data_IF_003515028758
#
_entry.id   IF_003515028758
#
_cell.length_a   1.000
_cell.length_b   1.000
_cell.length_c   1.000
_cell.angle_alpha   90.00
_cell.angle_beta   90.00
_cell.angle_gamma   90.00
#
_symmetry.space_group_name_H-M   'P 1'
#
loop_
_entity.id
_entity.type
_entity.pdbx_description
1 polymer ?
#
# COMPACT_ATOMS: atom_id res chain seq x y z
N UNK A 1 45.15 -0.19 48.12
CA UNK A 1 44.08 0.67 47.97
C UNK A 1 44.38 0.78 46.40
N UNK A 2 43.29 0.00 45.77
CA UNK A 2 42.86 -0.08 44.40
C UNK A 2 42.53 1.04 43.85
N UNK A 3 43.24 1.48 42.49
CA UNK A 3 43.28 2.36 41.84
C UNK A 3 42.12 2.41 40.66
N UNK A 4 41.53 3.09 40.51
CA UNK A 4 39.86 3.21 39.28
C UNK A 4 40.98 3.98 38.45
N UNK A 5 41.17 3.10 37.14
CA UNK A 5 41.84 3.62 35.95
C UNK A 5 40.84 4.26 35.31
N UNK A 6 40.15 5.54 35.65
CA UNK A 6 39.08 6.23 34.66
C UNK A 6 39.80 6.86 33.39
N UNK A 7 39.53 6.21 32.33
CA UNK A 7 40.01 5.81 30.86
C UNK A 7 38.79 6.74 30.13
N UNK A 8 38.52 7.93 30.39
CA UNK A 8 37.89 8.40 29.67
C UNK A 8 38.16 8.80 27.92
N UNK A 9 37.51 9.09 26.96
CA UNK A 9 37.85 9.15 25.86
C UNK A 9 38.40 10.56 25.14
N UNK A 10 39.30 10.76 24.64
CA UNK A 10 39.94 11.84 24.03
C UNK A 10 38.82 12.19 23.23
N UNK A 11 39.33 13.92 23.89
CA UNK A 11 38.61 14.30 23.27
C UNK A 11 38.85 14.67 21.30
N UNK A 12 40.03 14.35 20.92
CA UNK A 12 40.14 14.32 19.65
C UNK A 12 40.06 12.68 19.05
N UNK A 13 39.82 11.76 19.82
CA UNK A 13 39.34 10.37 19.27
C UNK A 13 37.69 10.76 19.38
N UNK A 14 36.80 11.45 19.87
CA UNK A 14 35.67 11.46 19.24
C UNK A 14 35.28 12.20 18.16
N UNK A 15 36.29 13.64 18.15
CA UNK A 15 36.27 14.19 16.82
C UNK A 15 36.43 13.82 15.67
N UNK A 16 37.74 12.63 15.32
CA UNK A 16 37.66 11.86 14.46
C UNK A 16 36.61 10.82 14.24
N UNK A 17 36.25 9.83 15.24
CA UNK A 17 35.22 9.54 14.86
C UNK A 17 33.83 9.85 14.28
N UNK A 18 33.28 11.00 14.80
CA UNK A 18 32.52 11.67 14.02
C UNK A 18 33.02 12.29 12.62
N UNK A 19 33.76 12.83 12.42
CA UNK A 19 33.93 13.10 11.17
C UNK A 19 34.17 11.41 9.77
N UNK A 20 34.23 10.87 10.33
CA UNK A 20 34.38 9.35 9.63
C UNK A 20 33.09 9.27 9.79
N UNK A 21 32.14 8.96 10.81
CA UNK A 21 30.85 8.61 10.69
C UNK A 21 30.21 9.61 9.60
N UNK A 22 30.53 11.36 9.78
CA UNK A 22 29.77 11.70 8.84
C UNK A 22 29.83 11.56 7.08
N UNK A 23 31.17 11.37 7.16
CA UNK A 23 31.44 10.65 5.66
C UNK A 23 30.71 9.62 5.25
N UNK A 24 30.60 8.36 6.11
CA UNK A 24 29.94 7.10 5.50
C UNK A 24 28.35 7.34 5.62
N UNK A 25 27.98 8.35 6.73
CA UNK A 25 26.51 8.78 6.57
C UNK A 25 25.88 9.50 5.09
N UNK A 26 26.55 10.04 4.73
CA UNK A 26 26.36 11.05 3.58
C UNK A 26 26.02 10.10 2.56
N UNK A 27 26.79 8.94 2.12
CA UNK A 27 26.81 8.25 0.89
C UNK A 27 25.45 7.16 1.33
N UNK A 28 25.65 6.49 2.52
CA UNK A 28 24.42 6.20 3.58
C UNK A 28 22.97 6.18 3.29
N UNK A 29 22.44 7.37 3.43
CA UNK A 29 21.68 8.20 3.12
C UNK A 29 21.27 7.96 1.79
N UNK A 30 22.01 8.02 0.85
CA UNK A 30 21.27 8.16 -0.41
C UNK A 30 20.71 6.80 -0.96
N UNK A 31 21.81 6.77 -0.55
CA UNK A 31 21.50 5.08 -1.05
C UNK A 31 20.29 4.05 0.12
N UNK A 32 19.92 4.05 1.01
CA UNK A 32 18.81 4.25 1.59
C UNK A 32 17.36 4.75 1.30
N UNK A 33 17.76 6.15 0.90
CA UNK A 33 16.37 7.12 0.37
C UNK A 33 16.01 5.84 -1.20
N UNK A 34 16.75 5.68 -1.94
CA UNK A 34 16.54 4.82 -3.02
C UNK A 34 15.97 3.26 -2.80
N UNK A 35 16.47 2.96 -1.78
CA UNK A 35 16.32 1.46 -1.40
C UNK A 35 14.48 1.53 -0.57
N UNK A 36 14.66 2.44 0.36
CA UNK A 36 12.71 3.13 0.43
C UNK A 36 12.36 3.42 -0.70
N UNK A 37 12.46 4.09 -1.34
CA UNK A 37 11.32 4.04 -2.76
C UNK A 37 11.23 3.12 -2.90
N UNK A 38 11.82 1.98 -3.70
CA UNK A 38 11.76 0.91 -4.26
C UNK A 38 10.82 -0.43 -3.47
N UNK A 39 10.92 -0.20 -2.23
CA UNK A 39 10.31 -0.89 -1.09
C UNK A 39 8.85 -0.71 -1.27
N UNK A 40 8.46 1.03 -1.58
CA UNK A 40 7.51 1.75 -1.70
C UNK A 40 6.58 1.13 -2.74
N UNK A 41 7.52 1.09 -4.04
CA UNK A 41 6.98 0.29 -5.50
C UNK A 41 6.40 -0.81 -5.06
N UNK A 42 7.59 -1.68 -4.36
CA UNK A 42 7.06 -3.39 -4.64
C UNK A 42 5.90 -3.67 -3.91
N UNK A 43 5.95 -2.28 -2.44
CA UNK A 43 4.71 -2.79 -1.67
C UNK A 43 3.26 -2.22 -2.66
N UNK A 44 3.90 -1.45 -3.32
CA UNK A 44 2.27 -1.34 -3.83
C UNK A 44 2.09 -2.15 -5.04
N UNK A 45 2.95 -2.97 -5.64
CA UNK A 45 2.50 -3.41 -6.76
C UNK A 45 2.02 -4.94 -6.19
N UNK A 46 2.94 -5.05 -4.67
CA UNK A 46 1.92 -6.21 -3.94
C UNK A 46 0.44 -5.92 -3.58
N UNK A 47 0.37 -5.06 -2.76
CA UNK A 47 -1.29 -4.51 -2.74
C UNK A 47 -2.10 -4.39 -3.79
N UNK A 48 -1.52 -3.60 -5.41
CA UNK A 48 -2.53 -3.91 -5.91
C UNK A 48 -2.80 -5.48 -6.68
N UNK A 49 -2.06 -6.17 -6.47
CA UNK A 49 -2.17 -8.27 -6.82
C UNK A 49 -3.08 -8.42 -5.89
N UNK A 50 -3.07 -7.73 -4.53
CA UNK A 50 -3.99 -8.11 -3.01
C UNK A 50 -5.65 -7.84 -3.52
N UNK A 51 -5.66 -6.45 -3.87
CA UNK A 51 -6.94 -6.16 -4.55
C UNK A 51 -7.58 -6.89 -5.85
N UNK A 52 -6.46 -6.95 -6.90
CA UNK A 52 -6.79 -7.83 -8.24
C UNK A 52 -7.49 -9.53 -7.54
N UNK A 53 -6.84 -9.80 -6.66
CA UNK A 53 -7.44 -11.23 -6.19
C UNK A 53 -8.58 -11.15 -5.52
N UNK A 54 -8.62 -10.22 -4.78
CA UNK A 54 -9.57 -9.87 -3.28
C UNK A 54 -11.30 -9.50 -3.99
N UNK A 55 -10.98 -9.15 -5.75
CA UNK A 55 -12.15 -8.50 -6.27
C UNK A 55 -12.40 -9.36 -7.01
N UNK A 56 -11.36 -10.00 -7.93
CA UNK A 56 -11.73 -11.31 -8.75
C UNK A 56 -12.78 -12.25 -8.04
N UNK A 57 -12.30 -12.76 -6.77
CA UNK A 57 -12.87 -13.52 -6.11
C UNK A 57 -14.16 -13.33 -5.92
N UNK A 58 -14.57 -11.81 -5.55
CA UNK A 58 -16.26 -11.95 -5.65
C UNK A 58 -16.75 -11.79 -6.93
N UNK A 59 -16.36 -11.03 -7.66
CA UNK A 59 -16.71 -10.94 -9.52
C UNK A 59 -16.95 -12.87 -9.77
N UNK A 60 -16.33 -13.56 -9.44
CA UNK A 60 -16.52 -15.09 -9.27
C UNK A 60 -17.74 -15.54 -8.49
N UNK A 61 -17.90 -15.16 -7.38
CA UNK A 61 -18.98 -15.79 -6.52
C UNK A 61 -20.25 -15.22 -6.62
N UNK A 62 -20.19 -13.81 -6.84
CA UNK A 62 -21.20 -12.82 -6.67
C UNK A 62 -21.94 -12.96 -7.95
N UNK A 63 -21.04 -13.24 -9.20
CA UNK A 63 -21.16 -13.07 -10.46
C UNK A 63 -21.64 -11.69 -11.42
N UNK A 64 -21.47 -10.43 -10.16
CA UNK A 64 -21.33 -9.13 -10.03
C UNK A 64 -20.47 -8.56 -11.15
N UNK A 65 -20.34 -8.65 -12.43
CA UNK A 65 -19.57 -8.03 -13.06
C UNK A 65 -18.96 -6.58 -13.45
N UNK A 66 -20.21 -6.25 -13.21
CA UNK A 66 -19.98 -4.25 -13.14
C UNK A 66 -20.10 -3.97 -11.96
N UNK A 67 -19.94 -5.15 -10.43
CA UNK A 67 -19.70 -4.51 -9.31
C UNK A 67 -20.58 -3.33 -8.76
N UNK A 68 -22.00 -3.50 -8.87
CA UNK A 68 -22.63 -2.58 -8.67
C UNK A 68 -23.35 -2.50 -7.13
N UNK A 69 -23.24 -4.03 -6.81
CA UNK A 69 -23.50 -4.41 -5.16
C UNK A 69 -21.96 -3.67 -4.37
N UNK A 70 -20.80 -3.52 -4.71
CA UNK A 70 -20.24 -2.71 -4.03
C UNK A 70 -20.11 -1.37 -4.04
N UNK A 71 -20.57 -0.85 -5.59
CA UNK A 71 -20.58 0.32 -4.92
C UNK A 71 -21.53 1.34 -4.53
N UNK A 72 -22.73 0.15 -4.05
CA UNK A 72 -24.04 0.95 -2.87
C UNK A 72 -23.42 0.50 -1.64
N UNK A 73 -22.60 -1.05 -1.37
CA UNK A 73 -22.43 -0.67 -0.06
C UNK A 73 -20.93 0.00 0.41
N UNK A 74 -20.61 0.67 -0.52
CA UNK A 74 -19.13 1.34 -0.27
C UNK A 74 -19.73 2.69 -0.47
N UNK A 75 -20.64 3.13 0.26
CA UNK A 75 -21.19 4.46 -0.24
C UNK A 75 -20.49 5.47 0.57
N UNK A 76 -19.93 5.19 1.48
CA UNK A 76 -18.86 6.01 2.51
C UNK A 76 -17.60 6.38 1.62
N UNK A 77 -17.06 6.08 0.24
CA UNK A 77 -16.14 5.91 -0.20
C UNK A 77 -16.25 7.28 -1.33
N UNK A 78 -14.88 8.28 -1.41
CA UNK A 78 -15.16 9.59 -2.30
C UNK A 78 -15.31 9.55 -3.70
N UNK A 79 -14.77 8.16 -4.13
CA UNK A 79 -14.52 7.62 -5.47
C UNK A 79 -14.92 6.67 -5.62
N UNK A 80 -15.02 5.70 -6.69
CA UNK A 80 -15.54 4.25 -6.97
C UNK A 80 -14.53 3.24 -6.55
N UNK A 81 -13.85 3.46 -6.65
CA UNK A 81 -12.56 2.44 -6.23
C UNK A 81 -12.69 2.17 -4.94
N UNK A 82 -12.31 3.57 -4.04
CA UNK A 82 -12.90 3.72 -2.86
C UNK A 82 -14.24 3.25 -2.27
N UNK A 83 -15.41 3.19 -3.15
CA UNK A 83 -16.45 2.52 -2.59
C UNK A 83 -15.90 0.95 -2.87
N UNK A 84 -15.17 0.25 -3.91
CA UNK A 84 -15.35 -1.10 -3.92
C UNK A 84 -14.11 -1.62 -2.97
N UNK A 85 -13.11 -0.71 -2.34
CA UNK A 85 -12.16 -1.08 -1.50
C UNK A 85 -12.63 -1.26 -0.10
N UNK A 86 -14.09 -0.63 0.00
CA UNK A 86 -14.79 -0.22 1.71
C UNK A 86 -15.98 -1.42 1.43
N UNK A 87 -16.41 -1.58 0.12
CA UNK A 87 -17.27 -2.79 0.44
C UNK A 87 -16.31 -4.16 -0.01
N UNK A 88 -15.06 -4.34 -0.26
CA UNK A 88 -14.41 -5.77 -0.04
C UNK A 88 -13.85 -5.45 1.47
N UNK A 89 -14.14 -4.59 2.16
CA UNK A 89 -13.94 -4.92 3.65
C UNK A 89 -14.94 -5.49 4.49
N UNK A 90 -15.75 -5.26 3.53
CA UNK A 90 -17.28 -5.35 4.75
C UNK A 90 -17.69 -6.63 4.06
N UNK A 91 -18.68 -7.41 5.05
CA UNK A 91 -19.71 -8.21 4.49
C UNK A 91 -20.53 -7.64 3.30
N UNK A 92 -20.87 -8.18 2.37
CA UNK A 92 -21.45 -7.22 1.16
C UNK A 92 -22.65 -8.07 1.68
N UNK A 93 -23.78 -7.62 0.96
CA UNK A 93 -25.64 -8.44 1.16
C UNK A 93 -25.21 -9.56 2.59
N UNK A 94 -25.12 -9.33 3.34
CA UNK A 94 -24.81 -10.11 4.50
C UNK A 94 -24.50 -12.22 4.51
N UNK A 95 -24.04 -12.02 2.79
CA UNK A 95 -23.45 -13.38 2.23
C UNK A 95 -21.85 -13.48 2.15
N UNK A 96 -21.77 -12.64 1.19
CA UNK A 96 -20.15 -12.30 0.62
C UNK A 96 -19.16 -11.74 1.84
N UNK A 97 -18.00 -12.19 1.77
CA UNK A 97 -17.16 -10.94 2.54
C UNK A 97 -16.61 -12.13 3.77
N UNK A 98 -15.51 -11.11 4.06
CA UNK A 98 -14.66 -10.26 4.37
C UNK A 98 -13.77 -10.43 3.20
N UNK A 99 -13.40 -9.73 1.99
CA UNK A 99 -12.82 -10.29 1.00
C UNK A 99 -10.60 -9.88 1.49
N UNK A 100 -10.78 -8.61 1.63
CA UNK A 100 -9.94 -7.60 2.08
C UNK A 100 -10.16 -7.67 3.50
N UNK A 101 -8.41 -8.39 4.62
CA UNK A 101 -8.11 -8.33 5.71
C UNK A 101 -7.68 -6.60 5.92
N UNK A 102 -8.84 -6.16 6.26
CA UNK A 102 -8.79 -4.58 7.08
C UNK A 102 -9.82 -4.47 7.92
N UNK A 103 -10.91 -5.27 7.78
CA UNK A 103 -12.03 -4.64 8.64
C UNK A 103 -12.72 -4.71 10.32
N UNK A 104 -11.14 -5.59 10.78
CA UNK A 104 -11.32 -5.71 12.39
C UNK A 104 -10.43 -4.75 13.11
N UNK A 105 -9.81 -3.90 11.94
CA UNK A 105 -9.37 -2.35 12.97
C UNK A 105 -9.99 -1.06 12.34
N UNK A 106 -10.86 -0.43 12.91
CA UNK A 106 -11.41 0.66 12.91
C UNK A 106 -10.21 1.93 12.04
N UNK A 107 -9.13 1.69 12.34
CA UNK A 107 -8.24 2.45 11.85
C UNK A 107 -7.22 2.22 10.83
N UNK A 108 -7.78 0.99 10.34
CA UNK A 108 -7.32 1.03 8.65
C UNK A 108 -8.22 1.69 7.40
N UNK A 109 -7.80 2.65 7.46
CA UNK A 109 -8.85 3.44 6.38
C UNK A 109 -8.19 2.94 4.90
N UNK A 110 -9.21 3.43 4.05
CA UNK A 110 -8.67 3.21 2.63
C UNK A 110 -7.80 3.65 1.83
N UNK A 111 -7.23 5.00 3.04
CA UNK A 111 -6.37 5.31 2.34
C UNK A 111 -4.37 4.36 2.68
N UNK A 112 -4.66 3.75 3.44
CA UNK A 112 -4.08 2.93 3.37
C UNK A 112 -3.62 1.58 2.52
N UNK A 113 -4.70 1.25 1.55
CA UNK A 113 -4.65 0.85 0.65
C UNK A 113 -4.37 1.14 -0.85
N UNK A 114 -4.32 2.94 -0.71
CA UNK A 114 -3.63 3.78 -1.75
C UNK A 114 -2.47 3.79 -1.96
N UNK A 115 -1.86 3.92 -2.70
CA UNK A 115 -0.09 3.32 -3.32
C UNK A 115 0.50 4.57 -3.01
N UNK A 116 1.79 4.41 -2.37
CA UNK A 116 2.91 5.25 -1.45
C UNK A 116 3.90 5.57 -2.39
N UNK A 117 4.21 4.61 -3.33
CA UNK A 117 5.33 5.29 -3.85
C UNK A 117 5.40 6.01 -5.46
N UNK A 118 6.60 6.48 -5.55
CA UNK A 118 6.53 8.07 -6.09
C UNK A 118 6.22 7.96 -7.67
N UNK A 119 4.94 8.82 -7.82
CA UNK A 119 3.98 8.70 -9.43
C UNK A 119 3.24 7.55 -9.38
N UNK A 120 2.82 7.38 -7.63
CA UNK A 120 1.69 6.91 -8.12
C UNK A 120 0.49 7.57 -7.45
N UNK A 121 -0.24 8.03 -7.86
CA UNK A 121 -1.84 8.84 -7.44
C UNK A 121 -2.95 8.26 -7.11
N UNK A 122 -2.97 7.04 -7.20
CA UNK A 122 -4.26 6.36 -7.36
C UNK A 122 -4.01 4.48 -7.75
N UNK A 123 -5.22 3.99 -8.44
CA UNK A 123 -5.77 2.73 -8.77
C UNK A 123 -6.44 2.94 -10.28
N UNK A 124 -5.94 1.79 -11.52
CA UNK A 124 -6.50 1.70 -12.46
C UNK A 124 -7.35 0.87 -12.60
N UNK A 125 -8.42 0.54 -11.90
CA UNK A 125 -9.21 -0.83 -11.83
C UNK A 125 -10.18 -1.17 -13.78
N UNK A 126 -9.31 -2.11 -14.12
CA UNK A 126 -9.94 -2.65 -15.20
C UNK A 126 -10.51 -3.60 -15.22
N UNK A 127 -12.07 -4.27 -15.66
CA UNK A 127 -12.90 -5.02 -15.51
C UNK A 127 -13.68 -5.45 -17.39
N UNK A 128 -12.92 -6.60 -17.16
CA UNK A 128 -13.48 -7.49 -18.91
C UNK A 128 -14.97 -7.88 -18.23
N UNK A 129 -16.11 -7.47 -19.02
CA UNK A 129 -17.27 -7.82 -19.10
C UNK A 129 -17.30 -9.62 -19.15
N UNK A 130 -16.77 -9.56 -20.45
CA UNK A 130 -17.12 -10.77 -21.20
C UNK A 130 -16.62 -12.39 -20.60
N UNK A 131 -14.76 -11.77 -19.84
CA UNK A 131 -14.12 -12.64 -19.71
C UNK A 131 -13.83 -12.95 -17.46
N UNK A 132 -14.18 -11.65 -17.57
CA UNK A 132 -14.72 -11.42 -15.90
C UNK A 132 -13.23 -11.29 -15.17
N UNK A 133 -12.15 -10.76 -16.50
CA UNK A 133 -10.88 -11.12 -15.75
C UNK A 133 -10.25 -9.48 -15.01
N UNK A 134 -9.95 -9.61 -14.24
CA UNK A 134 -9.52 -7.92 -13.44
C UNK A 134 -8.02 -7.69 -12.92
N UNK A 135 -7.82 -6.63 -13.84
CA UNK A 135 -6.70 -5.63 -14.10
C UNK A 135 -6.45 -5.05 -12.57
N UNK A 136 -5.55 -4.47 -11.88
CA UNK A 136 -5.35 -3.45 -10.84
C UNK A 136 -3.88 -3.27 -11.44
N UNK A 137 -3.73 -1.88 -11.75
CA UNK A 137 -2.41 -1.27 -12.24
C UNK A 137 -2.19 -0.30 -11.25
N UNK A 138 -1.00 0.96 -10.88
CA UNK A 138 -0.84 1.54 -10.32
C UNK A 138 -0.99 2.82 -11.31
N UNK A 139 -1.76 4.32 -11.17
CA UNK A 139 -1.46 5.16 -12.14
C UNK A 139 -0.83 6.52 -11.27
N UNK A 140 -0.11 7.42 -12.23
CA UNK A 140 0.17 8.44 -11.67
C UNK A 140 -1.08 9.72 -11.86
N UNK A 141 -2.24 9.45 -11.88
CA UNK A 141 -3.34 10.15 -12.34
C UNK A 141 -3.88 9.68 -10.68
N UNK A 142 -5.22 10.02 -10.79
CA UNK A 142 -6.10 9.43 -9.43
C UNK A 142 -6.54 7.99 -10.01
N UNK A 143 -7.34 8.01 -8.87
CA UNK A 143 -8.21 6.65 -9.03
C UNK A 143 -9.30 6.40 -10.28
N UNK A 144 -9.12 5.80 -10.90
CA UNK A 144 -10.00 5.83 -12.09
C UNK A 144 -10.57 3.88 -12.41
N UNK A 145 -12.10 3.72 -12.23
CA UNK A 145 -12.36 2.52 -12.98
C UNK A 145 -12.77 2.18 -14.60
N UNK A 146 -12.86 1.37 -15.21
CA UNK A 146 -13.00 0.93 -16.34
C UNK A 146 -13.25 -0.56 -16.75
N UNK A 147 -14.83 -0.08 -17.35
CA UNK A 147 -15.23 -1.80 -17.94
C UNK A 147 -14.69 -1.83 -19.51
N UNK A 148 -14.13 -2.94 -19.63
CA UNK A 148 -14.08 -3.06 -21.12
C UNK A 148 -14.96 -4.23 -21.26
N UNK A 149 -15.63 -3.78 -22.68
CA UNK A 149 -16.45 -5.39 -23.10
C UNK A 149 -16.19 -6.67 -23.85
#
# INVERSE_FOLDING_TARGET
MKKSNNGGFSLVEVVIVVAIMAVLSAIAITAFLTLVERAKLRADDTQAANIKRTLSAYIIESNDVKVQELLLEGSDGANDVEKILIALQKQINGKYGPYLQGATDPSVGVKDFSPKGRNRGGWLITIDEETMAVSVEPTASSDELKFIP
#
